data_IF_452840955092
#
_entry.id   IF_452840955092
#
_cell.length_a   1.000
_cell.length_b   1.000
_cell.length_c   1.000
_cell.angle_alpha   90.00
_cell.angle_beta   90.00
_cell.angle_gamma   90.00
#
_symmetry.space_group_name_H-M   'P 1'
#
loop_
_entity.id
_entity.type
_entity.pdbx_description
1 polymer ?
#
# COMPACT_ATOMS: atom_id res chain seq x y z
N UNK A 1 -13.01 24.19 32.99
CA UNK A 1 -12.62 23.22 32.17
C UNK A 1 -11.23 23.63 31.76
N UNK A 2 -10.29 22.74 31.24
CA UNK A 2 -9.09 22.80 30.73
C UNK A 2 -8.90 22.96 29.27
N UNK A 3 -8.33 24.26 29.05
CA UNK A 3 -8.16 23.95 27.52
C UNK A 3 -7.39 23.00 27.16
N UNK A 4 -8.07 21.99 25.76
CA UNK A 4 -6.90 20.72 25.29
C UNK A 4 -5.50 21.53 24.83
N UNK A 5 -4.61 20.60 25.01
CA UNK A 5 -3.12 20.96 24.35
C UNK A 5 -3.44 19.88 22.78
N UNK A 6 -3.18 21.10 21.99
CA UNK A 6 -3.17 20.29 20.62
C UNK A 6 -2.29 20.24 20.27
N UNK A 7 -1.17 19.11 19.47
CA UNK A 7 0.15 19.31 18.45
C UNK A 7 -0.04 18.77 17.43
N UNK A 8 -0.71 19.68 16.16
CA UNK A 8 -0.91 19.44 14.89
C UNK A 8 0.38 19.76 14.07
N UNK A 9 0.56 18.44 13.27
CA UNK A 9 1.44 18.70 12.13
C UNK A 9 0.56 19.52 10.56
N UNK A 10 -0.20 19.42 10.37
CA UNK A 10 -1.33 20.34 9.35
C UNK A 10 -2.32 21.30 9.99
N UNK A 11 -1.72 22.35 10.53
CA UNK A 11 -2.87 23.45 11.40
C UNK A 11 -3.44 24.05 9.99
N UNK A 12 -4.48 23.60 9.73
CA UNK A 12 -5.49 24.19 9.04
C UNK A 12 -6.47 24.49 9.84
N UNK A 13 -7.50 25.29 9.05
CA UNK A 13 -8.83 26.41 8.96
C UNK A 13 -9.69 25.52 10.00
N UNK A 14 -10.02 24.45 9.50
CA UNK A 14 -11.45 23.35 9.81
C UNK A 14 -10.79 22.50 10.58
N UNK A 15 -10.21 21.66 10.30
CA UNK A 15 -8.90 21.36 11.53
C UNK A 15 -9.24 21.55 12.94
N UNK A 16 -8.57 22.95 13.13
CA UNK A 16 -8.14 23.69 14.29
C UNK A 16 -9.79 24.06 15.22
N UNK A 17 -10.73 24.39 14.26
CA UNK A 17 -11.97 24.65 14.64
C UNK A 17 -12.88 23.35 15.10
N UNK A 18 -12.68 22.11 14.82
CA UNK A 18 -13.17 20.51 15.49
C UNK A 18 -13.17 21.36 17.44
N UNK A 19 -14.13 20.47 17.49
CA UNK A 19 -14.66 20.48 19.25
C UNK A 19 -13.97 19.91 20.32
N UNK A 20 -12.50 20.26 20.19
CA UNK A 20 -11.37 19.52 20.94
C UNK A 20 -11.44 19.47 22.31
N UNK A 21 -12.40 20.57 23.07
CA UNK A 21 -13.30 20.63 24.58
C UNK A 21 -14.19 19.60 25.05
N UNK A 22 -14.30 18.79 23.55
CA UNK A 22 -15.46 17.62 24.35
C UNK A 22 -14.95 16.31 23.89
N UNK A 23 -16.18 15.62 24.84
CA UNK A 23 -15.45 13.77 24.31
C UNK A 23 -16.04 13.69 23.14
N UNK A 24 -15.38 12.47 22.06
CA UNK A 24 -15.37 12.49 20.62
C UNK A 24 -16.55 11.86 20.60
N UNK A 25 -16.90 10.73 21.45
CA UNK A 25 -18.50 10.36 21.45
C UNK A 25 -19.42 10.93 21.53
N UNK A 26 -19.41 12.54 21.83
CA UNK A 26 -20.28 13.52 21.84
C UNK A 26 -20.74 14.71 20.38
N UNK A 27 -19.00 14.17 19.66
CA UNK A 27 -19.33 14.83 18.33
C UNK A 27 -20.82 14.56 17.42
N UNK A 28 -21.13 15.51 16.52
CA UNK A 28 -22.46 14.76 16.11
C UNK A 28 -22.42 15.85 14.46
N UNK A 29 -23.12 15.47 13.27
CA UNK A 29 -23.18 16.11 12.93
C UNK A 29 -24.68 16.56 12.87
N UNK A 30 -24.99 18.83 12.72
CA UNK A 30 -24.48 18.94 11.41
C UNK A 30 -22.72 20.12 11.83
N UNK A 31 -22.54 19.88 13.08
CA UNK A 31 -21.49 20.60 13.70
C UNK A 31 -20.28 20.17 13.07
N UNK A 32 -20.17 19.04 12.94
CA UNK A 32 -18.81 18.14 13.13
C UNK A 32 -19.14 17.46 11.68
N UNK A 33 -18.43 17.68 10.08
CA UNK A 33 -18.20 17.08 9.31
C UNK A 33 -17.66 15.42 9.44
N UNK A 34 -18.80 14.56 10.42
CA UNK A 34 -18.52 13.33 10.65
C UNK A 34 -18.65 12.52 8.88
N UNK A 35 -17.75 11.53 8.99
CA UNK A 35 -18.11 10.54 7.57
C UNK A 35 -18.41 9.41 8.23
N UNK A 36 -19.31 8.16 8.27
CA UNK A 36 -19.52 7.01 8.33
C UNK A 36 -18.55 6.02 7.56
N UNK A 37 -17.69 5.01 8.45
CA UNK A 37 -16.90 4.71 7.24
C UNK A 37 -17.35 3.28 8.32
N UNK A 38 -17.35 2.14 7.29
CA UNK A 38 -17.54 0.78 7.55
C UNK A 38 -16.14 0.58 7.97
N UNK A 39 -16.14 0.56 9.59
CA UNK A 39 -14.18 -0.17 9.99
C UNK A 39 -14.44 -0.94 10.85
N UNK A 40 -13.45 -2.14 10.49
CA UNK A 40 -13.73 -3.15 11.51
C UNK A 40 -13.98 -2.88 12.91
N UNK A 41 -14.04 -3.75 14.03
CA UNK A 41 -14.05 -3.40 15.64
C UNK A 41 -12.98 -3.70 15.94
N UNK A 42 -12.94 -2.04 16.73
CA UNK A 42 -11.79 -1.32 17.20
C UNK A 42 -12.17 -1.44 18.83
N UNK A 43 -10.75 -1.66 19.66
CA UNK A 43 -10.86 -1.66 21.07
C UNK A 43 -11.23 -0.12 21.50
N UNK A 44 -11.19 0.90 20.63
CA UNK A 44 -11.03 2.58 21.29
C UNK A 44 -12.10 3.31 20.06
N UNK A 45 -12.73 4.28 20.79
CA UNK A 45 -13.43 4.47 19.67
C UNK A 45 -12.47 5.59 18.84
N UNK A 46 -13.37 5.10 17.37
CA UNK A 46 -12.95 5.99 16.01
C UNK A 46 -13.75 6.37 15.82
N UNK A 47 -13.69 7.72 14.95
CA UNK A 47 -14.56 8.71 14.58
C UNK A 47 -13.61 9.04 13.02
N UNK A 48 -14.45 9.48 12.26
CA UNK A 48 -13.66 10.18 10.76
C UNK A 48 -14.49 10.93 10.79
N UNK A 49 -13.52 12.11 10.22
CA UNK A 49 -13.87 13.52 9.52
C UNK A 49 -13.12 14.12 8.51
N UNK A 50 -13.85 14.72 7.85
CA UNK A 50 -13.71 15.37 6.30
C UNK A 50 -13.43 17.20 6.64
N UNK A 51 -11.98 17.47 6.92
CA UNK A 51 -11.97 18.59 6.73
C UNK A 51 -10.58 18.98 5.51
N UNK A 52 -11.09 19.97 5.22
CA UNK A 52 -9.75 20.97 4.52
C UNK A 52 -9.63 20.25 3.43
N UNK A 53 -10.54 19.30 2.72
CA UNK A 53 -10.63 18.20 1.98
C UNK A 53 -9.46 16.64 1.68
N UNK A 54 -9.09 16.94 2.71
CA UNK A 54 -8.59 15.81 3.63
C UNK A 54 -9.54 14.89 4.49
N UNK A 55 -9.55 13.43 4.17
CA UNK A 55 -10.08 12.66 5.32
C UNK A 55 -9.45 12.37 6.63
N UNK A 56 -9.81 12.64 8.22
CA UNK A 56 -8.90 12.16 8.93
C UNK A 56 -9.19 11.23 9.71
N UNK A 57 -8.54 10.17 10.21
CA UNK A 57 -9.14 9.14 11.48
C UNK A 57 -9.01 10.11 13.07
N UNK A 58 -9.87 9.69 13.96
CA UNK A 58 -9.54 10.38 14.99
C UNK A 58 -9.81 8.97 16.22
N UNK A 59 -8.97 8.91 16.84
CA UNK A 59 -8.96 7.35 18.07
C UNK A 59 -8.57 8.01 18.95
N UNK A 60 -9.39 7.95 20.05
CA UNK A 60 -9.54 8.50 21.25
C UNK A 60 -8.56 7.42 22.49
N UNK A 61 -8.03 7.38 22.76
CA UNK A 61 -7.10 6.71 23.78
C UNK A 61 -6.29 7.35 24.95
N UNK A 62 -6.24 6.62 26.42
CA UNK A 62 -5.48 6.66 27.15
C UNK A 62 -4.33 8.07 26.91
N UNK A 63 -4.12 8.76 27.52
CA UNK A 63 -3.13 9.85 27.38
C UNK A 63 -1.73 8.98 26.57
N UNK A 64 -1.36 8.00 28.14
CA UNK A 64 0.20 7.41 27.63
C UNK A 64 0.33 6.21 26.59
N UNK A 65 -1.23 5.94 26.23
CA UNK A 65 -0.83 5.09 24.67
C UNK A 65 -1.01 5.94 23.70
N UNK A 66 -2.09 6.81 23.66
CA UNK A 66 -1.54 7.99 22.42
C UNK A 66 -0.82 8.51 22.35
N UNK A 67 0.11 9.10 23.17
CA UNK A 67 1.78 9.50 23.07
C UNK A 67 2.54 8.20 22.34
N UNK A 68 2.71 7.25 22.69
CA UNK A 68 3.37 6.50 22.35
C UNK A 68 3.14 6.00 21.21
N UNK A 69 2.05 5.52 21.00
CA UNK A 69 1.69 5.33 19.70
C UNK A 69 1.81 5.89 18.35
N UNK A 70 1.78 7.49 18.83
CA UNK A 70 1.69 8.44 18.00
C UNK A 70 3.29 8.79 17.69
N UNK A 71 4.43 8.50 18.36
CA UNK A 71 5.99 8.50 18.38
C UNK A 71 6.39 6.87 17.76
N UNK A 72 5.32 6.18 17.79
CA UNK A 72 6.30 5.19 16.99
C UNK A 72 5.57 5.24 15.64
N UNK A 73 4.38 5.79 15.30
CA UNK A 73 4.21 6.30 13.74
C UNK A 73 5.22 7.11 13.08
N UNK A 74 5.26 8.84 14.15
CA UNK A 74 6.40 9.47 13.50
C UNK A 74 7.50 8.64 13.10
N UNK A 75 8.00 7.60 14.09
CA UNK A 75 9.31 6.86 13.50
C UNK A 75 8.93 6.10 12.19
N UNK A 76 8.19 5.44 12.14
CA UNK A 76 7.62 4.72 11.00
C UNK A 76 7.55 5.83 9.24
N UNK A 77 7.02 6.86 9.97
CA UNK A 77 6.90 7.94 9.06
C UNK A 77 8.24 8.33 8.60
N UNK A 78 9.28 8.39 9.15
CA UNK A 78 10.69 9.02 9.07
C UNK A 78 11.65 8.22 8.47
N UNK A 79 11.30 6.70 8.74
CA UNK A 79 11.88 5.62 8.22
C UNK A 79 10.87 5.19 6.60
N UNK A 80 10.12 5.90 6.59
CA UNK A 80 9.38 5.69 5.23
C UNK A 80 8.37 4.75 4.65
N UNK A 81 8.24 3.80 6.28
CA UNK A 81 7.49 2.57 6.16
C UNK A 81 5.98 2.98 5.61
N UNK A 82 5.22 1.85 5.31
CA UNK A 82 4.09 1.46 5.15
C UNK A 82 3.47 1.63 6.64
N UNK A 83 3.02 2.72 6.89
CA UNK A 83 1.80 2.80 7.89
C UNK A 83 1.02 4.37 7.50
N UNK A 84 0.16 4.23 8.25
CA UNK A 84 -0.49 5.43 8.39
C UNK A 84 -0.10 6.55 9.25
N UNK A 85 -0.17 7.71 8.51
CA UNK A 85 0.69 8.90 9.03
C UNK A 85 -0.19 9.87 9.87
N UNK A 86 0.84 9.98 11.04
CA UNK A 86 0.62 10.69 12.28
C UNK A 86 0.30 11.97 11.56
N UNK A 87 -1.00 12.67 12.08
CA UNK A 87 -1.37 14.20 12.03
C UNK A 87 -1.14 15.12 12.79
N UNK A 88 -1.49 14.48 14.09
CA UNK A 88 -1.54 15.12 15.22
C UNK A 88 -1.63 14.24 16.66
N UNK A 89 -1.93 15.17 17.65
CA UNK A 89 -2.47 14.48 19.21
C UNK A 89 -2.74 15.70 19.62
N UNK A 90 -4.16 15.29 20.32
CA UNK A 90 -4.84 16.15 21.08
C UNK A 90 -4.70 15.75 22.59
N UNK A 91 -4.31 16.66 23.74
CA UNK A 91 -5.02 15.62 25.29
C UNK A 91 -6.37 16.80 25.76
N UNK A 92 -7.03 15.93 26.08
CA UNK A 92 -7.90 16.84 26.89
C UNK A 92 -8.06 15.90 27.97
N UNK A 93 -7.64 17.23 29.25
CA UNK A 93 -6.89 16.88 30.54
C UNK A 93 -8.25 16.60 31.12
N UNK A 94 -9.76 17.31 30.90
CA UNK A 94 -10.88 17.42 31.29
C UNK A 94 -11.65 15.93 31.51
N UNK A 95 -11.09 14.72 30.68
CA UNK A 95 -11.93 13.57 30.20
C UNK A 95 -10.62 12.60 30.41
N UNK A 96 -9.40 13.23 30.87
CA UNK A 96 -8.07 12.13 30.79
C UNK A 96 -8.25 11.15 29.83
N UNK A 97 -8.28 11.70 28.61
CA UNK A 97 -8.07 10.97 27.04
C UNK A 97 -7.08 11.84 26.32
N UNK A 98 -6.78 11.13 25.49
CA UNK A 98 -6.09 11.99 23.98
C UNK A 98 -6.59 11.31 22.63
N UNK A 99 -6.57 12.27 21.62
CA UNK A 99 -7.09 11.95 20.42
C UNK A 99 -6.01 12.07 19.64
N UNK A 100 -5.44 10.61 19.15
CA UNK A 100 -4.56 10.58 17.79
C UNK A 100 -5.27 10.58 16.64
N UNK A 101 -5.00 12.15 15.70
CA UNK A 101 -5.08 11.93 14.45
C UNK A 101 -3.80 11.55 13.39
N UNK A 102 -5.04 10.66 12.69
CA UNK A 102 -3.67 10.08 11.08
C UNK A 102 -4.65 10.47 10.07
N UNK A 103 -3.86 10.30 8.77
CA UNK A 103 -4.06 10.80 7.58
C UNK A 103 -4.90 9.48 7.34
N UNK A 104 -6.13 9.21 6.63
CA UNK A 104 -7.13 8.18 6.06
C UNK A 104 -6.02 7.94 4.82
N UNK A 105 -6.03 6.84 4.38
CA UNK A 105 -5.21 6.16 3.08
C UNK A 105 -6.31 6.25 2.15
N UNK A 106 -6.39 7.22 1.83
CA UNK A 106 -7.61 7.09 0.72
C UNK A 106 -6.97 6.42 -0.50
N UNK A 107 -8.01 5.10 -0.64
CA UNK A 107 -8.23 4.24 -2.37
C UNK A 107 -7.53 3.08 -1.39
N UNK A 108 -8.09 2.88 -0.13
CA UNK A 108 -7.64 1.86 0.20
C UNK A 108 -8.65 0.94 0.82
N UNK A 109 -8.63 -0.30 1.12
CA UNK A 109 -9.53 -1.14 1.25
C UNK A 109 -9.46 -1.97 2.77
N UNK A 110 -10.05 -2.23 3.38
CA UNK A 110 -9.85 -2.88 4.71
C UNK A 110 -9.89 -4.39 4.30
N UNK A 111 -9.81 -5.34 4.58
CA UNK A 111 -9.49 -7.09 4.26
C UNK A 111 -11.02 -7.41 4.47
N UNK A 112 -11.86 -7.22 5.44
CA UNK A 112 -13.02 -8.01 5.65
C UNK A 112 -13.69 -7.66 4.63
N UNK A 113 -13.77 -6.38 3.72
CA UNK A 113 -14.66 -6.27 2.72
C UNK A 113 -14.74 -6.72 1.83
N UNK A 114 -13.19 -6.89 1.18
CA UNK A 114 -12.76 -7.49 0.13
C UNK A 114 -12.84 -8.84 -0.05
N UNK A 115 -13.10 -9.47 1.07
CA UNK A 115 -13.14 -10.98 1.36
C UNK A 115 -14.65 -11.26 1.35
N UNK A 116 -15.17 -10.58 2.22
CA UNK A 116 -16.89 -10.29 1.47
C UNK A 116 -17.23 -10.79 0.30
N UNK A 117 -16.22 -10.12 -0.62
CA UNK A 117 -17.25 -9.60 -2.10
C UNK A 117 -15.83 -10.45 -3.05
N UNK A 118 -15.01 -10.95 -2.62
CA UNK A 118 -14.07 -12.01 -3.38
C UNK A 118 -15.28 -13.11 -3.38
N UNK A 119 -15.31 -13.87 -4.18
CA UNK A 119 -15.27 -15.38 -4.39
C UNK A 119 -14.89 -16.02 -3.68
N UNK A 120 -15.28 -16.70 -2.56
CA UNK A 120 -14.84 -17.82 -1.45
C UNK A 120 -14.18 -18.81 -2.42
N UNK A 121 -13.90 -19.09 -3.58
CA UNK A 121 -13.47 -19.89 -4.27
C UNK A 121 -12.14 -19.43 -5.11
N UNK A 122 -11.76 -18.04 -4.79
CA UNK A 122 -10.68 -17.27 -5.48
C UNK A 122 -9.14 -17.23 -4.81
N UNK A 123 -8.56 -18.22 -4.01
CA UNK A 123 -7.31 -18.31 -3.80
C UNK A 123 -6.30 -17.40 -4.16
N UNK A 124 -6.49 -17.56 -5.46
CA UNK A 124 -5.18 -16.44 -6.04
C UNK A 124 -5.29 -14.95 -5.80
N UNK A 125 -6.39 -14.71 -5.35
CA UNK A 125 -6.36 -13.23 -5.07
C UNK A 125 -6.33 -12.96 -3.68
N UNK A 126 -6.51 -13.90 -2.59
CA UNK A 126 -6.25 -13.75 -1.24
C UNK A 126 -4.41 -13.86 -1.43
N UNK A 127 -4.09 -15.09 -2.03
CA UNK A 127 -2.66 -15.13 -1.75
C UNK A 127 -1.69 -13.69 -2.30
N UNK A 128 -2.30 -12.81 -3.15
CA UNK A 128 -1.54 -11.46 -3.36
C UNK A 128 -1.64 -10.69 -2.10
N UNK A 129 -2.78 -10.59 -1.17
CA UNK A 129 -2.70 -9.77 -0.20
C UNK A 129 -1.93 -10.64 1.16
N UNK A 130 -1.95 -11.80 1.15
CA UNK A 130 -0.99 -12.54 2.58
C UNK A 130 0.85 -12.51 1.86
N UNK A 131 0.73 -12.08 0.17
CA UNK A 131 2.13 -11.68 -0.05
C UNK A 131 2.76 -9.91 0.18
N UNK A 132 1.18 -9.31 0.32
CA UNK A 132 1.45 -7.94 0.57
C UNK A 132 2.22 -7.50 1.81
N UNK A 133 1.14 -8.66 3.15
CA UNK A 133 1.41 -8.94 4.78
C UNK A 133 2.90 -9.07 4.91
N UNK A 134 3.11 -10.48 4.38
CA UNK A 134 4.69 -10.60 4.33
C UNK A 134 5.44 -10.04 4.12
N UNK A 135 5.54 -9.59 2.59
CA UNK A 135 6.20 -8.13 2.16
C UNK A 135 6.20 -7.07 3.51
N UNK A 136 5.02 -6.52 3.73
CA UNK A 136 5.50 -5.69 5.06
C UNK A 136 6.00 -5.58 6.60
N UNK A 137 5.91 -7.11 6.85
CA UNK A 137 6.54 -7.95 7.73
C UNK A 137 7.66 -8.10 7.71
N UNK A 138 8.36 -8.11 6.15
CA UNK A 138 9.40 -8.09 6.36
C UNK A 138 10.47 -6.81 6.38
N UNK A 139 9.70 -6.00 5.55
CA UNK A 139 10.10 -3.95 5.77
C UNK A 139 10.60 -3.81 7.45
N UNK A 140 8.92 -4.16 8.21
CA UNK A 140 9.46 -3.51 9.30
C UNK A 140 10.21 -4.14 10.27
N UNK A 141 9.80 -5.64 10.32
CA UNK A 141 11.46 -6.28 11.15
C UNK A 141 13.17 -5.80 10.35
N UNK A 142 12.83 -5.55 9.13
CA UNK A 142 14.55 -5.24 8.17
C UNK A 142 14.83 -3.97 9.24
N UNK A 143 14.02 -3.22 9.45
CA UNK A 143 14.15 -1.79 10.39
C UNK A 143 14.08 -1.84 11.75
N UNK A 144 14.01 -3.01 12.16
CA UNK A 144 13.92 -3.14 13.53
C UNK A 144 12.99 -3.06 14.45
N UNK A 145 11.09 -3.08 13.71
CA UNK A 145 10.16 -2.55 14.19
C UNK A 145 9.37 -4.10 14.18
N UNK A 146 9.27 -4.21 15.52
CA UNK A 146 7.96 -5.90 16.36
C UNK A 146 6.73 -4.90 15.92
N UNK A 147 5.90 -5.20 14.84
CA UNK A 147 4.25 -5.07 15.13
C UNK A 147 3.52 -5.38 16.26
N UNK A 148 3.29 -6.35 16.67
CA UNK A 148 2.73 -7.41 17.96
C UNK A 148 0.99 -7.28 17.33
N UNK A 149 0.53 -6.67 16.44
CA UNK A 149 -0.65 -7.16 16.06
C UNK A 149 -0.92 -6.49 14.85
N UNK A 150 -0.37 -7.91 14.28
CA UNK A 150 -0.32 -7.54 12.54
C UNK A 150 -2.07 -8.54 12.28
N UNK A 151 -2.83 -7.97 11.53
CA UNK A 151 -4.37 -8.71 11.77
C UNK A 151 -5.05 -8.31 10.18
N UNK A 152 -6.24 -8.64 9.99
CA UNK A 152 -6.32 -8.13 9.28
C UNK A 152 -7.33 -7.19 9.04
N UNK A 153 -7.60 -6.69 10.57
CA UNK A 153 -8.35 -5.68 10.92
C UNK A 153 -7.54 -4.43 11.14
N UNK A 154 -6.18 -4.80 11.37
CA UNK A 154 -5.24 -3.57 11.69
C UNK A 154 -4.66 -3.28 10.45
N UNK A 155 -4.70 -4.05 8.82
CA UNK A 155 -3.78 -3.96 7.87
C UNK A 155 -4.86 -3.20 6.70
N UNK A 156 -4.20 -1.92 6.51
CA UNK A 156 -5.22 -1.69 5.03
C UNK A 156 -4.73 -2.31 3.59
N UNK A 157 -4.93 -2.50 2.67
CA UNK A 157 -4.69 -2.53 1.03
C UNK A 157 -4.69 -1.28 0.36
N UNK A 158 -3.77 -1.34 -0.26
CA UNK A 158 -3.57 -0.69 -1.63
C UNK A 158 -3.11 -1.07 -2.52
N UNK A 159 -3.56 -0.55 -3.99
CA UNK A 159 -3.45 -0.50 -5.33
C UNK A 159 -2.18 -0.23 -5.64
N UNK A 160 -0.84 -0.60 -6.19
CA UNK A 160 0.48 0.21 -6.38
C UNK A 160 1.02 -0.78 -7.71
N UNK A 161 -0.12 0.31 -8.86
CA UNK A 161 0.49 -0.24 -10.22
C UNK A 161 -0.33 -1.71 -10.12
N UNK A 162 0.44 -2.37 -10.68
CA UNK A 162 -0.06 -3.74 -10.59
C UNK A 162 -0.12 -4.97 -9.93
N UNK A 163 0.24 -4.10 -8.49
CA UNK A 163 0.42 -5.39 -7.03
C UNK A 163 -0.33 -4.38 -5.82
N UNK A 164 -0.37 -5.19 -4.78
CA UNK A 164 -0.91 -4.72 -3.72
C UNK A 164 -0.04 -4.82 -2.44
N UNK A 165 -0.23 -3.71 -2.02
CA UNK A 165 0.71 -3.03 -0.91
C UNK A 165 -0.56 -3.00 0.41
N UNK A 166 0.02 -3.53 1.59
CA UNK A 166 -0.28 -3.75 2.83
C UNK A 166 0.45 -2.22 3.25
N UNK A 167 -0.21 -1.65 4.51
CA UNK A 167 -0.07 -0.43 5.28
C UNK A 167 -0.67 -1.20 6.69
N UNK A 168 0.68 -0.57 7.75
CA UNK A 168 0.14 -0.31 9.22
C UNK A 168 -0.91 0.27 9.82
N UNK A 169 -2.05 0.13 10.23
CA UNK A 169 -2.54 1.43 10.69
C UNK A 169 -2.64 1.34 12.77
N UNK A 170 -2.74 -0.12 13.16
CA UNK A 170 -2.48 0.10 14.07
C UNK A 170 -1.52 -0.16 15.10
N UNK A 171 -0.91 0.66 15.87
CA UNK A 171 0.56 1.37 16.49
C UNK A 171 0.87 0.74 17.57
N UNK A 172 -0.14 0.99 18.20
CA UNK A 172 -0.49 0.78 19.79
C UNK A 172 0.28 -0.36 20.27
N UNK A 173 0.73 -1.89 19.86
CA UNK A 173 1.91 -2.49 20.47
C UNK A 173 2.84 -2.91 19.70
N UNK A 174 3.18 -2.13 19.23
CA UNK A 174 4.39 -1.53 17.89
C UNK A 174 5.50 -1.44 19.27
N UNK A 175 7.08 -1.78 18.81
CA UNK A 175 8.00 -1.60 19.65
C UNK A 175 9.16 -1.47 17.99
N UNK A 176 9.71 -0.08 18.50
CA UNK A 176 11.27 -0.15 17.18
C UNK A 176 12.82 -0.16 18.69
N UNK A 177 13.02 -1.06 17.42
CA UNK A 177 14.69 -1.44 18.54
C UNK A 177 15.78 -1.13 17.11
N UNK A 178 16.93 -1.17 17.81
CA UNK A 178 18.28 -0.83 17.01
C UNK A 178 17.92 -2.17 15.50
N UNK A 179 17.69 -3.36 16.05
CA UNK A 179 17.32 -4.55 15.14
C UNK A 179 16.46 -5.35 16.07
N UNK A 180 15.78 -6.25 15.36
CA UNK A 180 15.07 -7.48 15.66
C UNK A 180 15.87 -8.72 16.30
N UNK A 181 15.95 -9.48 17.10
CA UNK A 181 16.37 -10.63 17.25
C UNK A 181 15.37 -11.77 16.31
N UNK A 182 15.95 -12.96 16.35
CA UNK A 182 15.37 -13.78 15.42
C UNK A 182 13.78 -14.08 16.59
N UNK A 183 14.27 -14.23 17.63
CA UNK A 183 12.69 -14.64 18.50
C UNK A 183 12.01 -13.64 18.49
N UNK A 184 11.95 -12.49 18.21
CA UNK A 184 11.32 -11.40 18.27
C UNK A 184 10.49 -11.08 16.68
N UNK A 185 11.19 -11.77 15.56
CA UNK A 185 10.33 -11.96 14.54
C UNK A 185 9.40 -12.95 14.76
N UNK A 186 10.48 -13.85 15.04
CA UNK A 186 9.20 -15.19 15.11
C UNK A 186 7.99 -15.25 16.42
N UNK A 187 8.01 -14.78 16.77
CA UNK A 187 7.27 -14.06 17.91
C UNK A 187 6.03 -13.53 16.96
N UNK A 188 6.98 -12.39 16.21
CA UNK A 188 5.78 -11.05 15.57
C UNK A 188 4.98 -12.14 14.61
N UNK A 189 5.58 -13.24 13.78
CA UNK A 189 4.78 -14.04 12.74
C UNK A 189 3.85 -14.92 13.51
N UNK A 190 4.09 -15.61 14.78
CA UNK A 190 3.38 -16.45 15.39
C UNK A 190 1.55 -15.52 15.49
N UNK A 191 2.27 -14.71 16.68
CA UNK A 191 1.22 -13.37 16.34
C UNK A 191 0.14 -13.27 15.22
N UNK A 192 1.00 -13.26 14.18
CA UNK A 192 0.26 -12.40 12.89
C UNK A 192 -0.54 -13.81 12.13
N UNK A 193 -0.13 -15.17 12.19
CA UNK A 193 -0.87 -16.18 11.65
C UNK A 193 -1.75 -16.17 12.87
N UNK A 194 -1.88 -16.81 14.03
CA UNK A 194 -3.11 -16.69 15.07
C UNK A 194 -4.36 -15.66 14.84
N UNK A 195 -3.54 -14.32 14.53
CA UNK A 195 -4.39 -13.29 14.18
C UNK A 195 -5.12 -12.91 12.75
N UNK A 196 -4.84 -13.62 12.14
CA UNK A 196 -5.43 -14.02 10.30
C UNK A 196 -5.80 -14.82 10.98
N UNK A 197 -5.65 -16.20 11.11
CA UNK A 197 -6.11 -17.12 11.17
C UNK A 197 -7.67 -17.15 11.80
N UNK A 198 -7.71 -16.03 12.88
CA UNK A 198 -9.15 -15.71 13.65
C UNK A 198 -9.77 -15.32 12.74
N UNK A 199 -9.34 -13.80 12.18
CA UNK A 199 -10.39 -12.87 11.10
C UNK A 199 -10.95 -13.74 10.20
N UNK A 200 -10.09 -15.31 9.54
CA UNK A 200 -10.59 -15.52 8.46
C UNK A 200 -11.44 -16.80 9.02
N UNK A 201 -11.56 -17.44 9.85
CA UNK A 201 -12.75 -18.15 10.40
C UNK A 201 -13.87 -17.04 10.51
N UNK A 202 -13.40 -16.09 11.17
CA UNK A 202 -15.04 -14.98 11.20
C UNK A 202 -16.02 -14.97 10.10
N UNK A 203 -14.88 -14.87 8.70
CA UNK A 203 -15.58 -14.58 7.81
C UNK A 203 -16.17 -15.47 7.38
N UNK A 204 -15.77 -16.89 7.91
CA UNK A 204 -16.16 -18.36 7.17
C UNK A 204 -17.43 -18.32 7.97
N UNK A 205 -17.75 -17.96 9.13
CA UNK A 205 -18.77 -18.16 9.68
C UNK A 205 -19.54 -17.02 9.24
N UNK A 206 -19.19 -15.88 9.25
CA UNK A 206 -20.50 -14.84 8.38
C UNK A 206 -21.16 -15.09 7.19
N UNK A 207 -20.07 -15.85 6.43
CA UNK A 207 -20.38 -16.72 4.89
C UNK A 207 -21.41 -17.75 5.03
N UNK A 208 -21.48 -18.09 6.46
CA UNK A 208 -21.68 -19.25 7.23
C UNK A 208 -21.83 -20.46 5.97
N UNK A 209 -20.35 -20.49 5.52
CA UNK A 209 -19.35 -21.60 5.03
C UNK A 209 -18.27 -21.76 5.44
N UNK A 210 -18.39 -22.94 6.70
CA UNK A 210 -17.56 -24.20 7.74
C UNK A 210 -16.91 -24.62 7.19
N UNK A 211 -17.48 -25.33 5.43
CA UNK A 211 -16.64 -25.95 5.23
C UNK A 211 -15.14 -24.57 4.12
N UNK A 212 -15.11 -23.87 4.39
CA UNK A 212 -13.91 -22.97 4.54
C UNK A 212 -13.10 -23.09 5.34
N UNK A 213 -13.50 -23.43 6.32
CA UNK A 213 -12.05 -22.88 7.88
C UNK A 213 -10.72 -24.12 7.59
N UNK A 214 -10.96 -25.02 6.85
CA UNK A 214 -9.48 -25.55 6.98
C UNK A 214 -8.72 -25.23 5.64
N UNK A 215 -9.10 -24.62 5.12
CA UNK A 215 -8.47 -24.14 3.72
C UNK A 215 -7.82 -22.72 4.31
N UNK A 216 -8.69 -21.87 5.01
CA UNK A 216 -8.41 -20.89 5.70
C UNK A 216 -6.89 -20.61 6.35
N UNK A 217 -7.25 -21.86 7.38
CA UNK A 217 -6.20 -22.28 8.53
C UNK A 217 -5.13 -22.33 7.67
N UNK A 218 -5.08 -23.29 6.79
CA UNK A 218 -3.79 -23.28 5.41
C UNK A 218 -3.50 -22.05 4.89
N UNK A 219 -4.26 -21.39 4.60
CA UNK A 219 -3.41 -19.74 3.90
C UNK A 219 -3.21 -19.02 5.18
N UNK A 220 -3.58 -18.73 6.26
CA UNK A 220 -3.05 -18.34 7.50
C UNK A 220 -1.64 -18.47 7.80
N UNK A 221 -1.64 -19.97 7.89
CA UNK A 221 -0.27 -20.71 8.11
C UNK A 221 0.98 -20.43 6.97
N UNK A 222 0.63 -20.37 6.04
CA UNK A 222 1.53 -20.38 4.48
C UNK A 222 2.07 -18.59 4.85
N UNK A 223 1.51 -17.75 5.42
CA UNK A 223 1.99 -16.55 5.22
C UNK A 223 3.28 -17.07 5.90
N UNK A 224 3.84 -17.52 7.15
CA UNK A 224 5.17 -18.01 7.60
C UNK A 224 5.77 -17.60 6.62
N UNK A 225 5.61 -18.91 5.93
CA UNK A 225 6.38 -19.57 4.36
C UNK A 225 7.05 -18.66 3.46
N UNK A 226 5.62 -17.18 3.24
CA UNK A 226 6.07 -16.34 2.62
C UNK A 226 6.88 -15.65 3.32
N UNK A 227 6.71 -15.46 4.71
CA UNK A 227 7.56 -13.99 4.82
C UNK A 227 9.16 -14.53 5.14
N UNK A 228 9.29 -16.18 5.62
CA UNK A 228 10.76 -16.87 6.17
C UNK A 228 11.18 -17.07 4.12
N UNK A 229 10.42 -17.33 3.54
CA UNK A 229 10.94 -17.44 2.48
C UNK A 229 11.66 -15.89 1.37
N UNK A 230 10.46 -15.09 1.96
CA UNK A 230 10.89 -13.49 1.30
C UNK A 230 12.53 -12.96 2.18
N UNK A 231 12.34 -13.24 3.46
CA UNK A 231 13.69 -12.84 4.66
C UNK A 231 14.91 -13.63 3.65
N UNK A 232 15.07 -14.81 3.95
CA UNK A 232 15.78 -15.81 3.25
C UNK A 232 16.63 -15.10 1.84
N UNK A 233 15.36 -14.60 0.77
CA UNK A 233 15.69 -14.15 -0.07
C UNK A 233 16.83 -12.79 -0.37
N UNK A 234 15.79 -11.84 1.04
CA UNK A 234 16.79 -10.84 0.99
C UNK A 234 18.37 -10.72 2.02
N UNK A 235 18.43 -11.80 2.77
CA UNK A 235 19.67 -11.89 3.31
C UNK A 235 20.14 -12.93 2.74
N UNK A 236 19.91 -13.79 1.65
CA UNK A 236 20.43 -14.72 1.14
C UNK A 236 21.76 -14.35 0.48
N UNK A 237 23.39 -14.93 0.42
CA UNK A 237 24.41 -13.94 -0.03
C UNK A 237 24.90 -15.83 -1.40
N UNK A 238 23.56 -15.86 -2.29
CA UNK A 238 23.98 -17.03 -2.51
C UNK A 238 25.31 -17.42 -3.75
N UNK A 239 25.88 -18.31 -3.83
CA UNK A 239 27.54 -18.40 -4.97
C UNK A 239 26.55 -18.73 -5.99
N UNK A 240 26.81 -18.60 -7.12
CA UNK A 240 26.72 -19.49 -8.61
C UNK A 240 28.37 -19.38 -9.35
N UNK A 241 27.80 -20.00 -10.48
CA UNK A 241 28.93 -20.14 -11.24
C UNK A 241 29.30 -18.87 -11.99
N UNK A 242 30.03 -18.49 -12.69
CA UNK A 242 30.56 -17.26 -13.46
C UNK A 242 29.20 -17.32 -14.89
N UNK A 243 29.12 -18.55 -15.24
CA UNK A 243 28.26 -19.02 -16.37
C UNK A 243 26.69 -18.41 -16.13
N UNK A 244 26.75 -18.61 -14.56
CA UNK A 244 25.60 -18.51 -14.36
C UNK A 244 24.00 -17.48 -14.21
N UNK A 245 24.33 -16.41 -15.10
CA UNK A 245 24.73 -15.23 -15.30
C UNK A 245 22.45 -14.81 -14.96
N UNK A 246 22.13 -15.90 -15.83
CA UNK A 246 20.58 -16.25 -15.62
C UNK A 246 19.94 -16.41 -14.28
N UNK A 247 20.68 -17.23 -13.33
CA UNK A 247 20.33 -16.87 -11.80
C UNK A 247 20.18 -15.45 -10.76
N UNK A 248 21.18 -14.71 -11.59
CA UNK A 248 21.20 -12.93 -11.18
C UNK A 248 19.94 -12.46 -11.54
N UNK A 249 19.55 -12.85 -12.63
CA UNK A 249 18.24 -11.82 -13.22
C UNK A 249 17.26 -12.51 -12.77
N UNK A 250 17.29 -13.78 -12.75
CA UNK A 250 15.65 -14.25 -11.79
C UNK A 250 15.93 -14.05 -10.34
N UNK A 251 16.77 -13.85 -9.47
CA UNK A 251 16.69 -13.30 -8.21
C UNK A 251 16.33 -11.91 -7.93
N UNK A 252 16.71 -10.72 -9.09
CA UNK A 252 15.86 -9.63 -9.59
C UNK A 252 14.66 -9.80 -9.68
N UNK A 253 14.49 -10.34 -11.04
CA UNK A 253 12.92 -10.44 -11.28
C UNK A 253 12.36 -11.07 -9.90
N UNK A 254 12.47 -11.84 -9.39
CA UNK A 254 11.75 -12.20 -8.29
C UNK A 254 11.56 -11.18 -6.99
N UNK A 255 12.63 -10.46 -7.01
CA UNK A 255 12.29 -9.43 -5.93
C UNK A 255 11.51 -8.32 -6.40
N UNK A 256 11.59 -7.98 -7.89
CA UNK A 256 10.51 -7.31 -8.25
C UNK A 256 9.03 -7.55 -8.80
N UNK A 257 9.30 -8.82 -8.53
CA UNK A 257 7.67 -9.11 -8.67
C UNK A 257 7.07 -9.15 -7.38
N UNK A 258 7.63 -9.53 -6.32
CA UNK A 258 7.60 -9.44 -4.78
C UNK A 258 7.36 -7.64 -4.18
N UNK A 259 7.55 -7.21 -5.43
CA UNK A 259 7.43 -5.34 -5.26
C UNK A 259 8.73 -4.72 -4.50
N UNK A 260 9.94 -5.45 -4.80
CA UNK A 260 11.09 -4.75 -4.05
C UNK A 260 11.85 -4.40 -4.98
N UNK A 261 12.23 -3.13 -5.08
CA UNK A 261 13.48 -2.15 -5.78
C UNK A 261 14.83 -2.82 -5.71
N UNK A 262 15.82 -3.20 -6.90
CA UNK A 262 16.88 -3.66 -6.45
C UNK A 262 17.75 -2.72 -6.36
N UNK A 263 18.55 -1.85 -5.83
CA UNK A 263 19.32 -1.00 -5.80
C UNK A 263 20.98 -1.41 -6.41
N UNK A 264 21.43 -2.36 -5.84
CA UNK A 264 22.71 -2.72 -6.31
C UNK A 264 23.03 -4.15 -6.44
N UNK A 265 23.49 -5.20 -7.18
CA UNK A 265 24.19 -6.22 -7.29
C UNK A 265 25.36 -6.04 -7.25
N UNK A 266 26.19 -6.91 -6.57
CA UNK A 266 27.71 -6.72 -6.00
C UNK A 266 28.09 -8.30 -6.48
N UNK A 267 28.75 -8.68 -7.78
CA UNK A 267 29.21 -10.22 -7.34
C UNK A 267 30.45 -9.99 -6.79
N UNK A 268 31.19 -10.87 -6.25
CA UNK A 268 32.39 -10.59 -5.69
C UNK A 268 32.35 -12.85 -5.80
N UNK A 269 34.41 -12.44 -6.46
CA UNK A 269 35.06 -13.52 -6.52
C UNK A 269 35.06 -14.72 -5.20
N UNK A 270 34.48 -15.53 -5.09
CA UNK A 270 34.66 -16.66 -3.95
C UNK A 270 36.18 -17.02 -4.27
N UNK A 271 37.00 -17.05 -2.62
CA UNK A 271 38.60 -17.43 -2.58
C UNK A 271 38.71 -18.73 -2.89
N UNK A 272 37.48 -19.80 -2.65
CA UNK A 272 37.82 -21.23 -3.22
C UNK A 272 37.51 -21.50 -4.26
N UNK A 273 37.17 -20.86 -4.96
CA UNK A 273 36.53 -21.19 -6.50
C UNK A 273 36.90 -20.51 -7.39
N UNK A 274 38.11 -20.70 -8.16
CA UNK A 274 38.18 -19.66 -9.52
C UNK A 274 37.18 -19.49 -10.20
N UNK A 275 35.78 -19.97 -10.30
CA UNK A 275 35.13 -19.80 -11.56
C UNK A 275 33.74 -19.45 -10.68
N UNK A 276 33.91 -19.25 -8.78
CA UNK A 276 32.56 -19.18 -8.03
C UNK A 276 32.26 -17.23 -7.92
N UNK A 277 30.81 -16.97 -8.34
CA UNK A 277 30.79 -15.43 -7.48
C UNK A 277 29.85 -15.56 -6.76
N UNK A 278 30.15 -14.45 -5.50
CA UNK A 278 29.22 -14.55 -4.68
C UNK A 278 28.23 -13.35 -4.42
N UNK A 279 26.65 -13.28 -4.81
CA UNK A 279 25.66 -12.39 -5.06
C UNK A 279 25.44 -11.80 -4.16
N UNK A 280 25.35 -10.53 -3.51
CA UNK A 280 25.31 -9.63 -3.10
C UNK A 280 24.33 -8.66 -3.58
N UNK A 281 22.61 -9.14 -3.38
CA UNK A 281 21.85 -7.89 -3.53
C UNK A 281 21.42 -7.10 -2.61
N UNK A 282 22.01 -5.59 -2.71
CA UNK A 282 21.28 -4.51 -2.02
C UNK A 282 19.75 -4.11 -2.46
N UNK A 283 18.76 -4.44 -1.84
CA UNK A 283 17.59 -3.74 -1.74
C UNK A 283 17.55 -2.56 -1.23
N UNK A 284 17.58 -1.41 -2.72
CA UNK A 284 17.57 0.05 -1.79
C UNK A 284 15.96 0.38 -1.34
N UNK A 285 15.93 2.05 -0.46
CA UNK A 285 14.99 2.47 -0.54
C UNK A 285 13.94 2.07 -1.30
N UNK A 286 12.45 1.69 -0.82
CA UNK A 286 11.66 1.37 -1.62
C UNK A 286 10.96 2.53 -2.41
N UNK A 287 11.54 3.46 -2.13
CA UNK A 287 11.28 4.28 -3.21
C UNK A 287 11.80 4.96 -4.39
N UNK A 288 12.80 4.59 -5.23
CA UNK A 288 13.95 4.60 -5.77
C UNK A 288 13.06 4.91 -7.20
N UNK A 289 12.15 4.41 -7.95
CA UNK A 289 11.41 5.22 -8.96
C UNK A 289 10.83 5.83 -8.78
N UNK A 290 9.56 6.01 -7.36
CA UNK A 290 8.78 7.22 -7.18
C UNK A 290 9.67 7.96 -6.77
N UNK A 291 11.10 8.13 -6.51
CA UNK A 291 11.49 9.77 -6.55
C UNK A 291 11.94 10.09 -7.87
N UNK A 292 12.37 9.18 -8.25
CA UNK A 292 13.15 9.64 -9.76
C UNK A 292 12.07 9.87 -10.56
N UNK A 293 10.60 9.68 -10.55
CA UNK A 293 9.87 10.43 -11.43
C UNK A 293 8.92 11.71 -10.69
N UNK A 294 8.94 11.19 -8.99
CA UNK A 294 8.94 12.49 -8.49
C UNK A 294 9.58 13.83 -8.81
N UNK A 295 11.24 13.65 -8.95
CA UNK A 295 12.19 14.39 -10.01
C UNK A 295 12.16 14.67 -11.11
N UNK A 296 11.63 14.00 -12.21
CA UNK A 296 11.51 14.13 -13.52
C UNK A 296 9.92 15.15 -13.68
N UNK A 297 8.88 15.02 -12.87
CA UNK A 297 7.61 15.03 -13.50
C UNK A 297 6.87 15.55 -12.35
N UNK A 298 6.98 15.66 -10.85
CA UNK A 298 6.39 16.46 -9.82
C UNK A 298 5.46 15.39 -9.18
N UNK A 299 5.01 14.53 -9.49
CA UNK A 299 4.46 13.37 -9.17
C UNK A 299 4.53 13.01 -8.28
N UNK A 300 3.74 12.59 -7.01
CA UNK A 300 3.05 11.45 -6.01
C UNK A 300 2.79 10.34 -6.46
N UNK A 301 3.37 9.35 -6.64
CA UNK A 301 3.25 7.91 -6.65
C UNK A 301 3.75 6.76 -5.80
N UNK A 302 3.50 5.77 -5.71
CA UNK A 302 3.92 4.66 -5.20
C UNK A 302 4.93 3.89 -6.14
N UNK A 303 5.67 3.25 -5.60
CA UNK A 303 6.42 2.67 -6.58
C UNK A 303 6.28 1.74 -7.32
N UNK A 304 5.67 1.12 -7.34
CA UNK A 304 4.94 0.28 -8.66
C UNK A 304 3.85 0.81 -9.41
N UNK A 305 3.65 2.16 -9.17
CA UNK A 305 2.71 2.89 -10.16
C UNK A 305 4.03 3.64 -10.35
N UNK A 306 5.37 3.98 -9.85
CA UNK A 306 6.14 4.87 -10.53
C UNK A 306 7.01 4.54 -12.00
N UNK A 307 6.87 2.96 -11.24
CA UNK A 307 7.90 1.93 -12.64
C UNK A 307 6.98 1.60 -13.70
N UNK A 308 5.74 2.06 -13.33
CA UNK A 308 4.96 1.62 -15.10
C UNK A 308 4.70 2.84 -15.85
N UNK A 309 5.14 3.75 -15.09
CA UNK A 309 4.82 5.59 -15.47
C UNK A 309 6.16 5.93 -16.11
N UNK A 310 7.03 5.47 -15.47
CA UNK A 310 8.52 5.65 -15.98
C UNK A 310 8.42 5.19 -17.23
N UNK A 311 8.15 3.35 -17.45
CA UNK A 311 8.12 2.75 -18.41
C UNK A 311 7.49 3.76 -19.66
N UNK A 312 6.31 4.11 -19.49
CA UNK A 312 5.64 5.18 -20.69
C UNK A 312 6.12 5.89 -20.76
N UNK A 313 6.41 6.93 -19.70
CA UNK A 313 7.39 8.16 -20.40
C UNK A 313 8.59 7.70 -20.95
N UNK A 314 9.58 6.69 -20.58
CA UNK A 314 10.62 6.26 -21.39
C UNK A 314 9.99 6.18 -23.39
N UNK A 315 9.29 5.21 -23.20
CA UNK A 315 8.40 4.86 -24.72
C UNK A 315 8.10 6.27 -25.53
N UNK A 316 7.36 7.16 -24.92
CA UNK A 316 7.14 8.64 -25.14
C UNK A 316 8.37 9.35 -25.63
N UNK A 317 9.35 9.39 -24.37
CA UNK A 317 10.77 10.35 -25.15
C UNK A 317 11.43 9.18 -26.27
N UNK A 318 11.43 8.24 -26.65
CA UNK A 318 11.66 7.38 -27.47
C UNK A 318 10.73 7.65 -28.68
N UNK A 319 9.64 8.13 -28.73
CA UNK A 319 9.04 8.61 -30.11
C UNK A 319 9.25 9.86 -29.76
N UNK A 320 9.37 10.95 -29.51
CA UNK A 320 9.47 12.47 -29.49
C UNK A 320 10.99 12.80 -30.35
N UNK A 321 12.42 11.43 -29.16
CA UNK A 321 13.63 11.61 -30.55
C UNK A 321 13.51 11.48 -31.71
N UNK A 322 12.16 10.24 -32.38
CA UNK A 322 12.22 10.17 -33.57
C UNK A 322 11.56 10.97 -34.52
N UNK A 323 10.60 11.36 -33.65
CA UNK A 323 9.85 12.36 -34.56
C UNK A 323 10.81 14.46 -34.55
N UNK A 324 11.33 14.34 -33.69
CA UNK A 324 12.86 15.45 -33.48
C UNK A 324 13.58 14.98 -34.26
N UNK A 325 14.25 14.20 -34.60
CA UNK A 325 15.72 13.49 -35.09
C UNK A 325 16.72 13.83 -34.55
N UNK A 326 16.64 13.88 -33.33
CA UNK A 326 17.46 13.96 -32.35
C UNK A 326 17.13 13.71 -31.02
N UNK A 327 17.89 12.87 -29.89
CA UNK A 327 17.70 13.10 -28.72
C UNK A 327 17.41 14.31 -27.73
N UNK A 328 16.12 14.28 -27.63
CA UNK A 328 15.47 15.09 -26.20
C UNK A 328 15.76 14.79 -25.00
N UNK A 329 16.23 15.62 -24.29
CA UNK A 329 16.67 15.60 -22.73
C UNK A 329 15.41 15.26 -21.88
N UNK A 330 15.93 14.04 -20.87
CA UNK A 330 14.51 13.39 -20.45
C UNK A 330 13.92 14.44 -19.06
N UNK A 331 14.36 15.29 -18.69
CA UNK A 331 12.99 16.38 -18.28
C UNK A 331 12.28 16.89 -19.54
N UNK A 332 13.16 17.63 -20.31
CA UNK A 332 12.04 18.14 -21.31
C UNK A 332 11.27 16.68 -21.82
N UNK A 333 11.82 15.68 -22.18
CA UNK A 333 10.51 14.77 -22.62
C UNK A 333 9.40 14.54 -21.15
N UNK A 334 10.01 14.80 -19.95
CA UNK A 334 8.92 14.30 -18.79
C UNK A 334 7.79 15.29 -18.83
N UNK A 335 7.86 16.38 -19.05
CA UNK A 335 7.06 17.85 -18.74
C UNK A 335 5.92 17.30 -19.90
N UNK A 336 6.66 17.27 -21.25
CA UNK A 336 6.10 16.63 -22.17
C UNK A 336 4.92 15.91 -21.95
N UNK A 337 5.44 15.02 -22.08
CA UNK A 337 4.57 13.72 -21.39
C UNK A 337 3.74 13.74 -20.25
N UNK A 338 3.69 14.65 -19.28
CA UNK A 338 3.24 15.05 -18.03
C UNK A 338 1.82 15.72 -18.62
N UNK A 339 2.07 16.60 -19.63
CA UNK A 339 1.21 17.51 -20.26
C UNK A 339 0.03 17.16 -21.36
N UNK A 340 0.90 16.60 -21.96
CA UNK A 340 0.08 15.65 -23.38
C UNK A 340 -0.31 14.78 -23.40
N UNK A 341 0.48 13.38 -22.64
CA UNK A 341 -0.37 12.07 -22.42
C UNK A 341 -0.51 11.50 -20.74
N UNK A 342 0.07 12.19 -20.21
CA UNK A 342 -0.37 11.44 -18.87
C UNK A 342 -1.38 11.92 -18.08
N UNK A 343 -1.35 13.19 -17.92
CA UNK A 343 -2.89 13.96 -17.31
C UNK A 343 -4.32 14.26 -18.13
N UNK A 344 -4.12 14.08 -19.27
CA UNK A 344 -5.23 13.73 -20.33
C UNK A 344 -5.82 12.50 -20.07
N UNK A 345 -4.26 11.43 -20.14
CA UNK A 345 -4.99 10.04 -19.99
C UNK A 345 -5.69 9.57 -18.46
N UNK A 346 -4.57 10.21 -17.55
CA UNK A 346 -5.36 9.87 -16.27
C UNK A 346 -6.91 10.36 -16.14
N UNK A 347 -7.07 11.32 -16.23
CA UNK A 347 -8.97 11.81 -16.48
C UNK A 347 -9.32 11.13 -17.20
N UNK A 348 -9.07 10.38 -18.86
CA UNK A 348 -9.78 9.58 -19.24
C UNK A 348 -10.09 8.11 -18.33
N UNK A 349 -8.88 7.60 -18.28
CA UNK A 349 -9.05 6.37 -17.63
C UNK A 349 -9.84 6.39 -16.08
N UNK A 350 -9.19 7.39 -15.53
CA UNK A 350 -10.48 7.80 -14.17
C UNK A 350 -11.84 7.52 -14.62
N UNK A 351 -12.82 8.45 -15.46
CA UNK A 351 -14.01 8.57 -15.84
C UNK A 351 -14.46 7.47 -16.45
N UNK A 352 -13.10 6.06 -17.59
CA UNK A 352 -13.68 5.20 -17.72
C UNK A 352 -14.25 4.81 -16.79
N UNK A 353 -13.53 4.25 -15.18
CA UNK A 353 -13.90 3.26 -14.42
C UNK A 353 -14.78 3.98 -13.30
N UNK A 354 -15.83 5.18 -13.90
CA UNK A 354 -17.08 6.01 -13.00
C UNK A 354 -15.98 6.62 -11.62
N UNK A 355 -14.77 6.94 -11.86
CA UNK A 355 -14.52 7.78 -11.00
C UNK A 355 -13.77 6.93 -9.40
N UNK A 356 -13.91 5.97 -9.82
CA UNK A 356 -13.62 4.84 -8.96
C UNK A 356 -11.79 5.01 -8.47
N UNK A 357 -11.04 5.05 -7.15
CA UNK A 357 -9.54 4.98 -7.00
C UNK A 357 -9.02 6.42 -7.34
N UNK A 358 -8.10 6.61 -7.96
CA UNK A 358 -7.14 7.59 -8.05
C UNK A 358 -6.86 7.19 -9.48
N UNK A 359 -6.82 9.03 -10.08
CA UNK A 359 -6.22 8.84 -11.36
C UNK A 359 -5.08 8.14 -12.27
N UNK A 360 -4.02 8.20 -11.23
CA UNK A 360 -3.19 7.89 -11.08
C UNK A 360 -2.75 5.99 -11.34
N UNK A 361 -4.18 5.42 -10.77
CA UNK A 361 -3.84 4.31 -11.10
C UNK A 361 -5.09 3.49 -11.66
N UNK A 362 -5.61 4.11 -12.08
CA UNK A 362 -6.62 4.29 -13.05
C UNK A 362 -5.87 4.22 -14.48
N UNK A 363 -4.66 5.25 -14.95
CA UNK A 363 -4.00 5.03 -15.97
C UNK A 363 -3.08 4.37 -15.86
N UNK A 364 -2.73 3.60 -14.73
CA UNK A 364 -1.72 2.49 -15.16
C UNK A 364 -2.02 1.03 -14.79
N UNK A 365 -3.50 0.66 -14.74
CA UNK A 365 -4.90 -0.27 -15.16
C UNK A 365 -4.66 0.51 -16.98
N UNK A 366 -5.00 1.22 -17.38
CA UNK A 366 -5.11 1.39 -18.65
C UNK A 366 -4.08 0.82 -19.33
N UNK A 367 -2.85 1.11 -18.95
CA UNK A 367 -1.59 0.85 -19.84
C UNK A 367 -0.98 -0.82 -19.45
N UNK A 368 -1.85 -1.11 -18.66
CA UNK A 368 -1.93 -2.78 -18.53
C UNK A 368 -2.76 -3.50 -19.01
N UNK A 369 -4.50 -2.85 -19.22
CA UNK A 369 -4.86 -3.86 -20.18
C UNK A 369 -4.67 -3.22 -21.89
N UNK A 370 -4.38 -2.12 -22.09
CA UNK A 370 -3.78 -2.19 -23.37
C UNK A 370 -2.65 -2.72 -23.68
N UNK A 371 -1.61 -3.09 -22.69
CA UNK A 371 -0.53 -4.39 -22.91
C UNK A 371 -1.22 -6.36 -23.40
N UNK A 372 -1.85 -5.99 -22.23
CA UNK A 372 -2.39 -7.66 -22.03
C UNK A 372 -2.99 -7.39 -23.88
N UNK A 373 -4.24 -6.52 -24.30
CA UNK A 373 -5.10 -7.08 -25.28
C UNK A 373 -4.26 -6.64 -26.37
N UNK A 374 -3.75 -6.01 -26.59
CA UNK A 374 -2.15 -6.03 -27.74
C UNK A 374 -1.17 -6.93 -27.89
N UNK A 375 -0.64 -7.51 -26.59
CA UNK A 375 -0.46 -9.26 -26.65
C UNK A 375 -1.28 -10.40 -27.07
N UNK A 376 -2.34 -10.29 -26.24
CA UNK A 376 -3.83 -11.52 -27.54
C UNK A 376 -3.65 -10.92 -29.00
N UNK A 377 -3.77 -9.69 -29.46
CA UNK A 377 -4.43 -9.10 -30.80
C UNK A 377 -3.05 -9.80 -31.38
N UNK A 378 -1.82 -9.71 -31.42
CA UNK A 378 -0.31 -9.27 -31.92
C UNK A 378 -0.11 -8.63 -32.47
N UNK A 379 -1.07 -7.08 -31.89
CA UNK A 379 -0.69 -6.06 -32.61
C UNK A 379 -1.22 -4.78 -31.59
N UNK A 380 -0.91 -3.73 -31.49
CA UNK A 380 -1.44 -2.50 -30.49
C UNK A 380 -3.00 -2.56 -31.26
N UNK A 381 -3.62 -2.53 -30.17
CA UNK A 381 -5.01 -1.75 -29.99
C UNK A 381 -5.23 -0.33 -30.10
N UNK A 382 -4.44 0.19 -29.29
CA UNK A 382 -4.68 1.54 -29.33
C UNK A 382 -5.30 2.13 -27.81
N UNK A 383 -5.24 3.44 -27.23
CA UNK A 383 -6.05 3.70 -26.11
C UNK A 383 -7.36 3.44 -26.14
N UNK A 384 -8.35 3.64 -27.24
CA UNK A 384 -9.37 4.25 -27.22
C UNK A 384 -10.21 2.51 -27.07
N UNK A 385 -9.57 1.38 -27.40
CA UNK A 385 -10.17 0.08 -27.24
C UNK A 385 -9.85 -0.17 -25.50
N UNK A 386 -8.43 -0.18 -24.93
CA UNK A 386 -8.74 -0.09 -23.88
C UNK A 386 -9.46 0.20 -22.64
N UNK A 387 -9.09 2.01 -23.04
CA UNK A 387 -10.37 2.74 -22.43
C UNK A 387 -12.09 2.06 -22.62
N UNK A 388 -12.23 1.45 -23.68
CA UNK A 388 -13.65 0.77 -23.82
C UNK A 388 -13.85 -0.50 -22.97
N UNK A 389 -12.44 -1.30 -22.76
CA UNK A 389 -12.60 -2.25 -22.62
C UNK A 389 -12.87 -2.03 -20.26
N UNK A 390 -11.77 -1.02 -20.20
CA UNK A 390 -12.08 -0.70 -18.51
C UNK A 390 -13.53 -0.18 -18.86
N UNK A 391 -14.27 0.86 -19.05
CA UNK A 391 -15.65 1.17 -18.97
C UNK A 391 -16.62 0.37 -19.45
N UNK A 392 -16.66 -1.00 -20.16
CA UNK A 392 -17.09 -1.99 -19.48
C UNK A 392 -17.13 -3.08 -19.18
N UNK A 393 -15.74 -2.79 -18.01
CA UNK A 393 -15.50 -3.89 -17.35
C UNK A 393 -15.14 -5.31 -17.93
N UNK A 394 -14.79 -5.30 -19.14
CA UNK A 394 -14.42 -6.32 -19.94
C UNK A 394 -12.75 -6.56 -20.11
N UNK A 395 -11.74 -6.48 -18.91
CA UNK A 395 -10.56 -6.57 -18.84
C UNK A 395 -10.40 -8.01 -18.93
N UNK A 396 -9.09 -8.16 -19.37
CA UNK A 396 -8.40 -9.16 -19.36
C UNK A 396 -8.54 -10.21 -17.81
N UNK A 397 -8.37 -11.48 -17.84
CA UNK A 397 -8.69 -12.13 -16.35
C UNK A 397 -7.31 -11.91 -15.32
N UNK A 398 -5.97 -12.23 -16.64
CA UNK A 398 -4.47 -11.87 -15.77
C UNK A 398 -4.60 -10.37 -15.22
N UNK A 399 -5.59 -9.60 -15.68
CA UNK A 399 -5.11 -7.89 -15.46
C UNK A 399 -5.39 -7.87 -14.06
N UNK A 400 -4.58 -7.34 -13.32
CA UNK A 400 -4.89 -6.55 -12.23
C UNK A 400 -5.40 -5.58 -11.56
N UNK A 401 -6.71 -5.21 -12.92
CA UNK A 401 -7.39 -4.32 -12.40
C UNK A 401 -8.69 -5.05 -12.38
N UNK A 402 -8.89 -6.34 -12.78
CA UNK A 402 -10.19 -6.65 -12.21
C UNK A 402 -10.30 -6.18 -10.93
N UNK A 403 -9.65 -6.63 -9.94
CA UNK A 403 -9.28 -6.08 -8.74
C UNK A 403 -10.25 -4.83 -8.17
N UNK A 404 -10.01 -3.92 -9.10
CA UNK A 404 -10.96 -2.23 -9.14
C UNK A 404 -12.10 -3.21 -9.61
N UNK A 405 -12.59 -3.96 -9.80
CA UNK A 405 -13.82 -4.19 -10.72
C UNK A 405 -14.75 -5.43 -9.34
N UNK A 406 -13.98 -5.73 -8.63
CA UNK A 406 -14.12 -7.04 -7.59
C UNK A 406 -14.15 -5.78 -6.31
N UNK A 407 -13.69 -4.56 -6.11
CA UNK A 407 -14.58 -4.01 -5.21
C UNK A 407 -13.95 -2.30 -5.12
N UNK A 408 -14.81 -1.85 -4.77
CA UNK A 408 -14.78 -0.35 -5.09
C UNK A 408 -13.93 0.32 -3.42
N UNK A 409 -13.02 0.84 -3.69
CA UNK A 409 -12.11 1.66 -2.95
C UNK A 409 -12.98 2.46 -2.05
N UNK A 410 -12.45 3.16 -0.53
CA UNK A 410 -12.93 3.98 -0.02
C UNK A 410 -12.82 5.52 -1.06
N UNK A 411 -14.06 5.87 -1.29
CA UNK A 411 -13.91 7.49 -2.12
C UNK A 411 -14.13 8.56 -0.95
N UNK A 412 -13.66 9.55 -1.95
CA UNK A 412 -14.34 10.95 -1.00
C UNK A 412 -15.80 11.02 -0.76
N UNK A 413 -16.29 10.50 0.17
CA UNK A 413 -17.67 10.12 0.27
C UNK A 413 -18.73 11.70 0.36
N UNK A 414 -20.13 11.81 0.76
CA UNK A 414 -20.93 13.06 0.66
C UNK A 414 -20.99 12.68 2.54
N UNK A 415 -21.08 14.08 3.16
CA UNK A 415 -21.38 14.05 4.52
C UNK A 415 -22.63 13.17 4.71
N UNK A 416 -23.10 12.87 5.91
CA UNK A 416 -23.91 12.39 6.33
C UNK A 416 -24.93 13.48 6.12
N UNK A 417 -25.89 13.57 5.13
CA UNK A 417 -27.26 14.12 5.34
C UNK A 417 -28.07 13.63 6.28
N UNK A 418 -28.72 14.53 7.23
CA UNK A 418 -30.02 13.72 8.23
C UNK A 418 -31.54 12.96 7.15
N UNK A 419 -31.59 12.18 7.55
CA UNK A 419 -32.73 11.04 7.67
C UNK A 419 -33.53 10.26 8.80
#
# INVERSE_FOLDING_TARGET
>A
MAAPELRLRAPRPELLALPWDRALAEWATPDVPLRDLPVGPSRHLVRFVECDGELWALKELPPRIAAREYEVLRTLEDMELNAVRPAGLVFQPDFDTAILLTRYLTGSWQYRRMFMRLPPDAPKHRARLFDAMATLLVELHRHGVFWGDCSLANTLFSRDGQVLQAFLVDAETSEVHPSLSNGQRAQDIDITVENVAAGLLDVAARLERPDLEPGFIGEALAIRERYERLWELLHAAPTFGFADRYRVEGTIRKLNELGFAVDEVSLQPVVSGADELRLHVTVGDRRYHATELQRLTGLVVGEGQARILLGDLHAYRGQLCREAGHDVDERTAAQLWVMEVATPTMHRAHAAVGRSGTPIQAYCDLLEVRWLLSERAGRDVGTERALQALARNVVPSESAAQLMIVETPTEPFSVLDDD
#
